data_IF_951752465423
#
_entry.id   IF_951752465423
#
_cell.length_a   1.000
_cell.length_b   1.000
_cell.length_c   1.000
_cell.angle_alpha   90.00
_cell.angle_beta   90.00
_cell.angle_gamma   90.00
#
_symmetry.space_group_name_H-M   'P 1'
#
loop_
_entity.id
_entity.type
_entity.pdbx_description
1 polymer ?
#
# COMPACT_ATOMS: atom_id res chain seq x y z
N UNK A 1 46.17 -28.39 -16.81
CA UNK A 1 45.25 -28.63 -17.72
C UNK A 1 44.48 -27.15 -17.73
N UNK A 2 45.04 -25.90 -18.64
CA UNK A 2 45.04 -24.35 -18.82
C UNK A 2 43.87 -24.39 -20.17
N UNK A 3 42.74 -23.74 -19.10
CA UNK A 3 41.93 -23.09 -20.10
C UNK A 3 41.96 -21.96 -20.36
N UNK A 4 41.68 -21.20 -21.45
CA UNK A 4 42.27 -19.70 -22.05
C UNK A 4 40.65 -19.03 -21.76
N UNK A 5 40.88 -17.96 -21.22
CA UNK A 5 39.59 -16.92 -21.12
C UNK A 5 39.79 -16.28 -22.62
N UNK A 6 39.05 -15.99 -23.49
CA UNK A 6 38.64 -14.86 -24.38
C UNK A 6 37.49 -13.80 -24.04
N UNK A 7 38.12 -12.52 -24.92
CA UNK A 7 37.36 -11.81 -24.46
C UNK A 7 36.12 -11.37 -25.66
N UNK A 8 34.98 -10.52 -25.22
CA UNK A 8 34.19 -10.66 -26.22
C UNK A 8 34.23 -8.99 -26.87
N UNK A 9 34.33 -8.52 -27.59
CA UNK A 9 34.31 -7.34 -27.93
C UNK A 9 33.15 -6.52 -27.99
N UNK A 10 32.91 -5.37 -27.28
CA UNK A 10 31.93 -4.60 -27.79
C UNK A 10 32.06 -3.90 -29.16
N UNK A 11 30.97 -3.86 -29.68
CA UNK A 11 30.90 -3.14 -31.17
C UNK A 11 29.92 -2.04 -31.04
N UNK A 12 30.44 -1.18 -30.70
CA UNK A 12 29.55 0.82 -30.87
C UNK A 12 29.22 0.56 -32.24
N UNK A 13 28.05 0.98 -32.79
CA UNK A 13 27.49 1.66 -33.77
C UNK A 13 27.03 3.19 -33.37
N UNK A 14 27.62 4.06 -33.95
CA UNK A 14 26.61 5.59 -34.04
C UNK A 14 26.49 5.03 -35.46
N UNK A 15 25.11 6.05 -35.51
CA UNK A 15 24.42 6.63 -36.95
C UNK A 15 23.57 7.39 -36.42
N UNK A 16 23.85 9.38 -36.45
CA UNK A 16 23.73 9.70 -37.51
C UNK A 16 22.07 10.63 -37.47
N UNK A 17 22.34 11.69 -37.03
CA UNK A 17 20.84 12.57 -37.41
C UNK A 17 20.54 12.55 -38.89
N UNK A 18 19.38 12.92 -39.81
CA UNK A 18 18.83 13.56 -40.48
C UNK A 18 17.70 14.43 -40.10
N UNK A 19 17.69 15.79 -40.39
CA UNK A 19 16.64 16.36 -40.42
C UNK A 19 16.33 16.75 -41.60
N UNK A 20 14.60 16.67 -41.78
CA UNK A 20 13.93 17.51 -43.05
C UNK A 20 12.96 18.30 -42.66
N UNK A 21 13.10 19.58 -42.92
CA UNK A 21 11.82 20.67 -43.09
C UNK A 21 11.30 20.69 -44.16
N UNK A 22 10.28 21.26 -44.50
CA UNK A 22 9.28 22.06 -45.40
C UNK A 22 8.45 21.13 -45.46
N UNK A 23 6.86 21.76 -45.49
CA UNK A 23 6.52 23.17 -45.86
C UNK A 23 5.33 23.40 -45.98
N UNK A 24 5.12 24.31 -45.62
CA UNK A 24 3.04 24.68 -45.58
C UNK A 24 2.40 25.04 -46.96
N UNK A 25 1.34 24.18 -46.29
CA UNK A 25 -0.20 25.05 -47.70
C UNK A 25 -1.08 25.89 -46.93
N UNK A 26 -1.10 26.64 -46.80
CA UNK A 26 -2.60 27.48 -46.96
C UNK A 26 -3.33 27.59 -48.12
N UNK A 27 -4.60 27.29 -48.57
CA UNK A 27 -5.44 27.38 -49.20
C UNK A 27 -6.81 27.99 -48.33
N UNK A 28 -7.37 29.16 -48.30
CA UNK A 28 -8.48 30.19 -48.55
C UNK A 28 -9.33 30.00 -49.60
N UNK A 29 -10.11 29.68 -49.06
CA UNK A 29 -11.35 29.99 -50.79
C UNK A 29 -12.95 30.75 -49.90
N UNK A 30 -12.77 31.80 -50.10
CA UNK A 30 -13.96 32.48 -50.59
C UNK A 30 -14.75 32.07 -51.27
N UNK A 31 -16.25 32.14 -51.51
CA UNK A 31 -17.29 32.26 -52.28
C UNK A 31 -18.39 33.51 -51.84
N UNK A 32 -18.60 34.25 -51.88
CA UNK A 32 -20.25 35.42 -51.95
C UNK A 32 -20.95 34.85 -53.64
N UNK A 33 -22.10 34.04 -53.19
CA UNK A 33 -23.15 34.55 -54.08
C UNK A 33 -24.55 35.35 -53.42
N UNK A 34 -24.84 36.21 -53.81
CA UNK A 34 -26.47 36.03 -53.29
C UNK A 34 -27.23 36.13 -54.12
N UNK A 35 -28.75 36.09 -53.02
CA UNK A 35 -30.26 36.30 -54.22
C UNK A 35 -30.95 35.95 -53.27
N UNK A 36 -31.67 37.13 -53.44
CA UNK A 36 -32.79 37.35 -52.62
C UNK A 36 -33.97 36.38 -53.19
N UNK A 37 -35.26 36.09 -52.20
CA UNK A 37 -36.22 35.84 -51.85
C UNK A 37 -37.38 35.33 -50.85
N UNK A 38 -38.53 36.46 -50.77
CA UNK A 38 -39.19 36.52 -49.40
C UNK A 38 -40.29 34.86 -49.08
N UNK A 39 -40.40 34.71 -48.29
CA UNK A 39 -41.58 33.85 -48.15
C UNK A 39 -41.80 33.80 -46.25
N UNK A 40 -42.66 33.98 -45.77
CA UNK A 40 -42.71 34.06 -44.22
C UNK A 40 -43.39 32.42 -43.68
N UNK A 41 -42.91 32.13 -42.68
CA UNK A 41 -43.90 31.04 -42.15
C UNK A 41 -43.01 31.37 -40.41
N UNK A 42 -44.23 30.69 -39.90
CA UNK A 42 -44.20 31.05 -38.36
C UNK A 42 -43.22 29.97 -37.58
N UNK A 43 -43.01 30.73 -36.30
CA UNK A 43 -41.57 29.92 -35.86
C UNK A 43 -42.51 28.50 -35.21
N UNK A 44 -41.60 28.09 -35.43
CA UNK A 44 -41.31 26.56 -34.72
C UNK A 44 -40.50 26.92 -33.47
N UNK A 45 -40.69 26.18 -32.27
CA UNK A 45 -40.26 26.19 -31.49
C UNK A 45 -38.77 25.56 -31.18
N UNK A 46 -38.36 26.18 -31.20
CA UNK A 46 -36.84 25.16 -30.82
C UNK A 46 -36.58 24.87 -29.38
N UNK A 47 -37.14 23.49 -29.10
CA UNK A 47 -36.47 22.87 -27.71
C UNK A 47 -35.43 22.78 -27.89
N UNK A 48 -34.65 23.97 -27.32
CA UNK A 48 -33.18 23.62 -26.63
C UNK A 48 -33.12 22.63 -26.07
N UNK A 49 -32.24 21.53 -26.69
CA UNK A 49 -31.60 20.47 -26.02
C UNK A 49 -30.23 20.77 -24.53
N UNK A 50 -30.71 21.19 -23.66
CA UNK A 50 -30.10 21.04 -22.40
C UNK A 50 -29.14 19.85 -22.70
N UNK A 51 -28.10 20.30 -23.35
CA UNK A 51 -26.45 19.51 -23.11
C UNK A 51 -26.78 19.00 -21.83
N UNK A 52 -27.02 17.64 -21.28
CA UNK A 52 -26.74 17.12 -19.90
C UNK A 52 -25.32 16.56 -20.29
N UNK A 53 -24.63 17.92 -18.91
CA UNK A 53 -23.31 17.73 -18.70
C UNK A 53 -23.51 16.83 -17.72
N UNK A 54 -23.75 15.47 -18.45
CA UNK A 54 -23.35 14.10 -17.36
C UNK A 54 -21.91 14.28 -16.97
N UNK A 55 -21.10 14.05 -15.73
CA UNK A 55 -19.85 13.77 -15.68
C UNK A 55 -19.43 12.14 -16.70
N UNK A 56 -18.69 11.98 -16.73
CA UNK A 56 -18.16 10.67 -17.02
C UNK A 56 -18.19 9.42 -16.26
N UNK A 57 -18.75 8.53 -16.86
CA UNK A 57 -19.34 7.63 -16.28
C UNK A 57 -18.07 6.81 -15.47
N UNK A 58 -17.36 6.88 -16.62
CA UNK A 58 -16.02 5.97 -16.66
C UNK A 58 -14.80 7.70 -16.69
N UNK A 59 -13.83 6.12 -15.93
CA UNK A 59 -12.22 6.94 -16.25
C UNK A 59 -10.95 5.71 -16.36
N UNK A 60 -10.44 6.47 -16.93
CA UNK A 60 -8.66 5.35 -16.70
C UNK A 60 -8.19 5.72 -15.36
N UNK A 61 -7.91 5.02 -15.09
CA UNK A 61 -6.07 5.00 -13.64
C UNK A 61 -5.32 4.08 -14.45
N UNK A 62 -4.05 4.27 -14.11
CA UNK A 62 -3.41 3.08 -13.72
C UNK A 62 -3.25 2.47 -12.40
N UNK A 63 -2.97 0.89 -12.85
CA UNK A 63 -3.07 0.20 -11.42
C UNK A 63 -1.44 0.41 -11.04
N UNK A 64 -0.84 -0.20 -10.03
CA UNK A 64 0.53 -1.08 -9.52
C UNK A 64 1.52 -1.48 -10.19
N UNK A 65 0.96 -1.99 -11.29
CA UNK A 65 1.65 -2.86 -12.71
C UNK A 65 1.91 -1.79 -13.68
N UNK A 66 1.16 -0.61 -13.90
CA UNK A 66 1.29 0.49 -14.76
C UNK A 66 -0.08 -0.13 -15.50
N UNK A 67 -0.81 -0.94 -15.87
CA UNK A 67 -1.92 -1.10 -16.58
C UNK A 67 -2.93 -0.44 -16.59
N UNK A 68 -3.42 0.15 -17.71
CA UNK A 68 -4.61 1.36 -18.01
C UNK A 68 -5.91 0.28 -17.56
N UNK A 69 -6.48 0.95 -16.08
CA UNK A 69 -7.95 -0.16 -16.15
C UNK A 69 -8.76 1.00 -16.42
N UNK A 70 -9.86 0.80 -16.87
CA UNK A 70 -11.15 1.60 -16.91
C UNK A 70 -12.00 1.07 -15.68
N UNK A 71 -12.49 2.19 -15.34
CA UNK A 71 -12.90 1.99 -13.85
C UNK A 71 -14.35 3.57 -13.48
N UNK A 72 -15.28 3.11 -12.89
CA UNK A 72 -16.63 4.04 -12.51
C UNK A 72 -15.75 5.22 -12.22
N UNK A 73 -16.11 6.50 -12.25
CA UNK A 73 -15.75 7.60 -11.67
C UNK A 73 -16.08 7.71 -10.23
N UNK A 74 -17.14 7.46 -9.97
CA UNK A 74 -17.58 7.07 -8.30
C UNK A 74 -17.58 5.63 -8.46
N UNK A 75 -16.88 4.68 -8.02
CA UNK A 75 -17.24 3.36 -7.33
C UNK A 75 -18.02 3.19 -6.04
N UNK A 76 -19.25 2.52 -6.24
CA UNK A 76 -20.11 2.45 -5.20
C UNK A 76 -20.10 0.91 -4.52
N UNK A 77 -20.02 -0.18 -5.16
CA UNK A 77 -19.57 -1.65 -4.23
C UNK A 77 -18.40 -2.29 -4.52
N UNK A 78 -17.42 -1.57 -3.01
CA UNK A 78 -15.82 -2.42 -3.71
C UNK A 78 -15.73 -2.97 -2.88
N UNK A 79 -14.99 -4.12 -3.45
CA UNK A 79 -14.32 -5.48 -2.69
C UNK A 79 -12.87 -5.53 -2.52
N UNK A 80 -12.08 -5.78 -1.34
CA UNK A 80 -10.97 -5.64 -1.33
C UNK A 80 -10.51 -6.93 -0.95
N UNK A 81 -8.98 -7.25 -1.51
CA UNK A 81 -8.51 -8.42 -1.32
C UNK A 81 -7.47 -8.37 -0.34
N UNK A 82 -7.13 -7.68 -0.01
CA UNK A 82 -6.06 -7.38 1.26
C UNK A 82 -6.70 -6.94 2.52
N UNK A 83 -5.99 -6.46 3.80
CA UNK A 83 -6.00 -5.90 4.41
C UNK A 83 -5.88 -4.46 4.84
N UNK A 84 -4.44 -4.29 3.54
CA UNK A 84 -3.95 -2.83 3.22
C UNK A 84 -4.99 -1.94 2.33
N UNK A 85 -5.82 -2.69 1.60
CA UNK A 85 -6.97 -2.12 0.66
C UNK A 85 -8.49 -2.05 1.41
N UNK A 86 -8.50 -2.43 2.38
CA UNK A 86 -9.58 -2.70 3.35
C UNK A 86 -9.35 -1.59 4.40
N UNK A 87 -8.15 -1.36 4.47
CA UNK A 87 -7.62 -0.16 5.70
C UNK A 87 -7.80 0.86 5.25
N UNK A 88 -7.13 1.19 3.75
CA UNK A 88 -7.48 2.40 2.81
C UNK A 88 -8.42 2.88 2.56
N UNK A 89 -9.45 1.54 2.25
CA UNK A 89 -11.15 1.93 2.10
C UNK A 89 -11.48 2.79 3.31
N UNK A 90 -11.18 2.39 4.47
CA UNK A 90 -11.98 2.12 5.72
C UNK A 90 -11.61 4.26 6.41
N UNK A 91 -9.95 4.29 6.09
CA UNK A 91 -9.64 5.19 6.47
C UNK A 91 -9.89 6.48 5.47
N UNK A 92 -10.57 6.27 4.37
CA UNK A 92 -11.52 6.87 3.43
C UNK A 92 -13.15 7.39 3.49
N UNK A 93 -13.56 6.70 4.46
CA UNK A 93 -14.64 6.31 4.98
C UNK A 93 -15.74 6.16 4.30
N UNK A 94 -15.10 5.00 3.43
CA UNK A 94 -15.63 3.95 2.53
C UNK A 94 -15.87 2.37 3.16
N UNK A 95 -17.27 1.91 3.70
CA UNK A 95 -17.58 0.36 3.72
C UNK A 95 -17.44 -0.21 2.54
N UNK A 96 -16.19 -1.06 2.25
CA UNK A 96 -17.13 -1.77 1.09
C UNK A 96 -17.80 -3.04 1.60
N UNK A 97 -17.93 -3.80 0.16
CA UNK A 97 -19.19 -4.94 0.29
C UNK A 97 -18.85 -6.36 0.71
N UNK A 98 -17.59 -6.32 0.16
CA UNK A 98 -16.91 -7.47 0.48
C UNK A 98 -15.10 -7.39 0.99
N UNK A 99 -14.83 -8.36 1.86
CA UNK A 99 -13.81 -8.21 2.32
C UNK A 99 -12.81 -9.81 2.84
N UNK A 100 -11.61 -10.00 2.38
CA UNK A 100 -10.80 -11.30 2.86
C UNK A 100 -10.77 -11.03 4.72
N UNK A 101 -9.86 -11.79 4.95
CA UNK A 101 -9.50 -12.25 6.02
C UNK A 101 -8.10 -11.46 6.00
N UNK A 102 -7.66 -11.16 7.46
CA UNK A 102 -6.02 -10.67 7.60
C UNK A 102 -5.27 -11.72 6.97
N UNK A 103 -3.51 -11.36 7.30
CA UNK A 103 -2.80 -12.08 7.06
C UNK A 103 -2.61 -13.20 7.95
N UNK A 104 -2.47 -14.22 7.71
CA UNK A 104 -2.56 -15.72 8.74
C UNK A 104 -3.48 -15.65 9.51
N UNK A 105 -4.77 -15.03 9.19
CA UNK A 105 -5.49 -14.93 10.29
C UNK A 105 -7.27 -15.97 9.31
N UNK A 106 -7.96 -16.32 10.43
CA UNK A 106 -9.65 -16.65 9.94
C UNK A 106 -10.18 -15.67 10.16
N UNK A 107 -10.25 -14.69 10.46
CA UNK A 107 -11.09 -12.83 10.48
C UNK A 107 -10.42 -11.99 10.42
N UNK A 108 -11.35 -10.89 9.75
CA UNK A 108 -10.48 -9.41 9.99
C UNK A 108 -9.55 -9.20 11.32
N UNK A 109 -8.48 -8.60 10.15
CA UNK A 109 -7.10 -7.43 11.61
C UNK A 109 -8.36 -7.09 13.03
N UNK A 110 -7.70 -7.23 13.94
CA UNK A 110 -8.07 -6.94 15.35
C UNK A 110 -8.49 -5.59 15.08
N UNK A 111 -7.59 -4.59 14.78
CA UNK A 111 -7.52 -2.73 14.76
C UNK A 111 -8.76 -2.59 13.75
N UNK A 112 -9.50 -3.29 12.97
CA UNK A 112 -10.06 -2.79 12.09
C UNK A 112 -11.78 -2.95 12.56
N UNK A 113 -11.78 -4.49 13.27
CA UNK A 113 -13.16 -5.23 13.66
C UNK A 113 -14.26 -4.14 13.80
N UNK A 114 -13.92 -3.45 14.26
CA UNK A 114 -15.39 -2.46 15.01
C UNK A 114 -15.60 -1.98 13.75
N UNK A 115 -15.14 -1.47 13.14
CA UNK A 115 -15.23 -1.10 11.16
C UNK A 115 -16.08 -1.82 10.08
N UNK A 116 -16.01 -3.30 10.20
CA UNK A 116 -15.95 -4.06 9.26
C UNK A 116 -17.54 -5.09 10.35
N UNK A 117 -17.97 -4.99 10.98
CA UNK A 117 -19.18 -5.65 11.30
C UNK A 117 -20.33 -5.25 10.20
N UNK A 118 -21.25 -6.88 10.20
CA UNK A 118 -21.66 -7.10 9.10
C UNK A 118 -21.01 -7.16 7.59
N UNK A 119 -20.05 -6.85 7.26
CA UNK A 119 -19.47 -6.92 6.15
C UNK A 119 -19.17 -8.52 5.51
N UNK A 120 -19.24 -8.89 4.01
CA UNK A 120 -19.33 -9.92 3.86
C UNK A 120 -18.03 -10.85 3.82
N UNK A 121 -17.61 -11.85 4.10
CA UNK A 121 -15.92 -12.16 4.02
C UNK A 121 -16.10 -13.21 2.50
N UNK A 122 -15.41 -12.74 1.44
CA UNK A 122 -15.34 -13.14 0.64
C UNK A 122 -13.88 -14.09 0.45
N UNK A 123 -13.30 -14.31 1.01
CA UNK A 123 -12.08 -15.65 1.12
C UNK A 123 -10.74 -15.01 2.07
N UNK A 124 -9.93 -15.85 1.97
CA UNK A 124 -8.32 -15.44 2.65
C UNK A 124 -7.78 -13.92 1.84
N UNK A 125 -6.47 -13.50 2.92
CA UNK A 125 -6.03 -12.68 1.73
C UNK A 125 -5.17 -13.30 0.75
N UNK A 126 -5.57 -12.64 -0.96
CA UNK A 126 -5.37 -12.65 -1.93
C UNK A 126 -5.73 -14.19 -2.80
N UNK A 127 -6.66 -15.27 -1.75
CA UNK A 127 -7.55 -16.66 -1.67
C UNK A 127 -8.77 -15.94 -1.75
N UNK A 128 -9.61 -15.09 -2.91
CA UNK A 128 -10.94 -14.75 -3.14
C UNK A 128 -11.83 -16.49 -3.46
N UNK A 129 -12.75 -16.24 -2.93
CA UNK A 129 -14.06 -17.44 -3.46
C UNK A 129 -14.83 -16.35 -4.37
N UNK A 130 -14.52 -17.27 -5.36
CA UNK A 130 -15.19 -16.18 -6.75
C UNK A 130 -16.89 -15.97 -6.74
N UNK A 131 -17.74 -17.22 -5.95
CA UNK A 131 -18.65 -17.36 -6.13
C UNK A 131 -19.33 -15.96 -5.25
N UNK A 132 -18.28 -15.83 -4.04
CA UNK A 132 -18.57 -15.05 -2.56
C UNK A 132 -18.26 -13.83 -3.46
N UNK A 133 -17.55 -13.55 -4.29
CA UNK A 133 -17.42 -11.73 -4.75
C UNK A 133 -18.60 -11.57 -5.78
N UNK A 134 -18.55 -12.66 -7.01
CA UNK A 134 -19.80 -12.76 -7.41
C UNK A 134 -20.98 -12.25 -6.66
N UNK A 135 -21.30 -12.77 -5.75
CA UNK A 135 -22.63 -12.49 -4.88
C UNK A 135 -22.56 -11.27 -4.48
N UNK A 136 -21.11 -10.50 -4.16
CA UNK A 136 -21.26 -9.01 -3.57
C UNK A 136 -20.71 -8.41 -4.97
N UNK A 137 -21.70 -8.42 -5.92
CA UNK A 137 -21.58 -7.79 -6.81
C UNK A 137 -20.75 -6.19 -7.39
N UNK A 138 -19.44 -6.75 -7.31
CA UNK A 138 -18.31 -5.35 -7.26
C UNK A 138 -18.61 -4.60 -8.35
N UNK A 139 -18.46 -3.26 -8.38
CA UNK A 139 -18.13 -2.48 -9.54
C UNK A 139 -16.27 -1.99 -9.52
N UNK A 140 -15.94 -2.27 -8.84
CA UNK A 140 -14.25 -2.66 -8.10
C UNK A 140 -14.05 -3.40 -7.46
N UNK A 141 -12.73 -3.97 -8.06
CA UNK A 141 -12.20 -4.85 -6.92
C UNK A 141 -11.02 -4.22 -6.84
N UNK A 142 -10.23 -3.78 -5.85
CA UNK A 142 -9.11 -3.96 -4.88
C UNK A 142 -8.15 -5.33 -4.93
N UNK A 143 -6.88 -5.40 -5.66
CA UNK A 143 -6.21 -6.96 -5.51
C UNK A 143 -4.78 -6.80 -5.10
N UNK A 144 -4.90 -5.82 -4.05
CA UNK A 144 -3.47 -5.59 -3.34
C UNK A 144 -1.97 -5.80 -4.71
N UNK A 145 -1.72 -6.75 -3.84
CA UNK A 145 -0.25 -7.15 -4.79
C UNK A 145 -0.19 -8.80 -5.63
N UNK A 146 -1.54 -8.92 -5.23
CA UNK A 146 -1.73 -10.05 -6.47
C UNK A 146 -1.02 -10.46 -7.41
N UNK A 147 -0.34 -11.66 -7.94
CA UNK A 147 0.54 -11.77 -8.65
C UNK A 147 0.34 -13.18 -9.66
N UNK A 148 -1.14 -13.75 -9.14
CA UNK A 148 -1.43 -14.98 -9.73
C UNK A 148 -2.64 -14.35 -11.10
N UNK A 149 -1.76 -14.47 -11.93
CA UNK A 149 -2.61 -13.66 -13.43
C UNK A 149 -3.95 -15.17 -13.98
N UNK A 150 -4.05 -15.95 -13.09
CA UNK A 150 -5.37 -17.21 -13.23
C UNK A 150 -6.59 -16.27 -12.54
N UNK A 151 -6.38 -16.28 -11.54
CA UNK A 151 -6.92 -15.74 -10.33
C UNK A 151 -7.41 -13.52 -11.02
N UNK A 152 -6.34 -13.28 -11.38
CA UNK A 152 -6.54 -11.34 -11.57
C UNK A 152 -7.37 -11.92 -13.00
N UNK A 153 -7.63 -12.69 -13.96
CA UNK A 153 -8.45 -13.09 -14.77
C UNK A 153 -10.02 -13.22 -15.07
N UNK A 154 -10.00 -14.11 -13.70
CA UNK A 154 -11.41 -14.76 -12.94
C UNK A 154 -12.03 -13.48 -12.46
N UNK A 155 -11.13 -12.75 -12.21
CA UNK A 155 -11.73 -11.08 -11.20
C UNK A 155 -12.37 -10.49 -12.11
N UNK A 156 -11.43 -10.49 -13.35
CA UNK A 156 -11.61 -9.33 -14.51
C UNK A 156 -12.71 -9.78 -15.04
N UNK A 157 -13.35 -10.98 -15.15
CA UNK A 157 -14.36 -11.81 -15.50
C UNK A 157 -15.43 -10.97 -14.58
N UNK A 158 -15.33 -11.15 -13.92
CA UNK A 158 -16.84 -10.42 -12.49
C UNK A 158 -16.62 -9.06 -12.88
N UNK A 159 -15.66 -8.17 -13.17
CA UNK A 159 -15.36 -6.49 -13.27
C UNK A 159 -14.17 -6.54 -14.09
N UNK A 160 -14.41 -5.90 -14.96
CA UNK A 160 -13.35 -4.98 -15.38
C UNK A 160 -12.34 -4.33 -14.74
N UNK A 161 -13.55 -3.85 -13.59
CA UNK A 161 -12.46 -2.58 -12.52
C UNK A 161 -12.46 -3.25 -11.90
N UNK A 162 -10.84 -4.37 -11.86
CA UNK A 162 -9.93 -4.67 -11.05
C UNK A 162 -8.60 -4.21 -11.30
N UNK A 163 -8.12 -3.71 -10.24
CA UNK A 163 -6.88 -3.29 -9.72
C UNK A 163 -6.34 -3.85 -9.15
N UNK A 164 -4.79 -4.22 -9.28
CA UNK A 164 -3.75 -4.24 -8.48
C UNK A 164 -2.87 -3.26 -8.00
N UNK A 165 -3.48 -2.81 -6.69
CA UNK A 165 -3.11 -1.26 -5.73
C UNK A 165 -2.07 -1.15 -5.65
N UNK A 166 -1.17 -2.22 -5.37
CA UNK A 166 0.45 -2.37 -4.49
C UNK A 166 1.40 -2.95 -5.74
N UNK A 167 2.34 -2.08 -5.37
CA UNK A 167 3.46 -3.01 -5.88
C UNK A 167 4.72 -3.13 -4.96
N UNK A 168 6.04 -4.49 -4.80
CA UNK A 168 6.59 -4.67 -4.44
C UNK A 168 7.43 -3.66 -3.43
N UNK A 169 7.72 -2.56 -3.97
CA UNK A 169 8.70 -1.34 -3.75
C UNK A 169 7.68 -0.18 -2.94
N UNK A 170 6.10 -0.72 -2.96
CA UNK A 170 5.45 0.17 -2.63
C UNK A 170 5.86 0.87 -1.52
N UNK A 171 5.87 1.60 -0.60
CA UNK A 171 5.38 2.08 0.93
C UNK A 171 4.09 2.17 0.96
N UNK A 172 3.54 2.63 2.38
CA UNK A 172 2.08 2.55 2.59
C UNK A 172 1.36 3.93 1.84
N UNK A 173 2.10 5.29 1.83
CA UNK A 173 1.77 6.24 1.67
C UNK A 173 1.49 6.57 0.00
N UNK A 174 2.11 5.70 -0.61
CA UNK A 174 2.20 5.40 -1.81
C UNK A 174 1.11 4.74 -2.31
N UNK A 175 1.29 3.67 -2.36
CA UNK A 175 -0.14 2.44 -1.97
C UNK A 175 -1.39 3.42 -1.71
N UNK A 176 -1.97 3.85 -0.85
CA UNK A 176 -2.90 4.70 -0.18
C UNK A 176 -3.25 6.06 -1.10
N UNK A 177 -2.13 6.51 -1.65
CA UNK A 177 -2.45 7.40 -2.84
C UNK A 177 -2.90 6.78 -4.10
N UNK A 178 -2.97 6.04 -4.19
CA UNK A 178 -3.12 4.92 -5.07
C UNK A 178 -4.94 4.85 -5.54
N UNK A 179 -4.70 4.09 -4.06
CA UNK A 179 -6.55 3.53 -3.72
C UNK A 179 -7.42 4.92 -3.77
N UNK A 180 -6.74 6.15 -3.38
CA UNK A 180 -7.59 7.46 -2.83
C UNK A 180 -8.11 7.63 -4.67
N UNK A 181 -6.92 7.70 -5.06
CA UNK A 181 -7.83 8.22 -6.75
C UNK A 181 -8.38 7.27 -7.02
N UNK A 182 -8.16 5.74 -7.07
CA UNK A 182 -9.06 4.81 -7.67
C UNK A 182 -10.32 5.10 -7.20
N UNK A 183 -10.68 5.42 -5.81
CA UNK A 183 -12.01 5.55 -5.20
C UNK A 183 -12.00 6.99 -5.38
N UNK A 184 -11.51 8.28 -6.19
CA UNK A 184 -12.19 9.18 -6.35
C UNK A 184 -12.00 10.22 -4.89
N UNK A 185 -10.83 9.98 -4.10
CA UNK A 185 -10.59 10.55 -3.10
C UNK A 185 -9.17 10.77 -2.63
N UNK A 186 -8.58 11.35 -3.55
CA UNK A 186 -6.82 11.79 -3.43
C UNK A 186 -7.12 12.51 -2.69
N UNK A 187 -7.57 13.59 -2.80
CA UNK A 187 -7.24 15.07 -2.17
C UNK A 187 -7.23 14.45 -0.21
N UNK A 188 -8.11 14.00 -0.08
CA UNK A 188 -8.55 13.14 1.74
C UNK A 188 -7.53 12.10 1.46
N UNK A 189 -7.16 11.37 1.09
CA UNK A 189 -5.72 10.50 1.16
C UNK A 189 -4.51 11.46 1.51
N UNK A 190 -4.44 12.37 0.42
CA UNK A 190 -2.89 13.41 0.50
C UNK A 190 -3.39 14.04 1.65
N UNK A 191 -4.77 14.60 2.72
CA UNK A 191 -4.85 15.45 3.66
C UNK A 191 -4.20 14.22 4.68
N UNK A 192 -4.87 12.75 5.06
CA UNK A 192 -4.73 12.00 5.81
C UNK A 192 -2.84 12.12 5.98
N UNK A 193 -2.16 11.38 4.99
CA UNK A 193 -1.00 11.60 5.28
C UNK A 193 -0.05 12.37 5.87
N UNK A 194 -0.71 13.92 5.39
CA UNK A 194 -0.27 15.24 5.92
C UNK A 194 -0.11 15.25 6.93
N UNK A 195 -1.53 14.97 7.65
CA UNK A 195 -1.87 15.26 9.01
C UNK A 195 -1.27 14.05 9.99
N UNK A 196 -1.10 12.76 9.63
CA UNK A 196 -0.44 11.89 9.79
C UNK A 196 1.25 11.81 10.11
N UNK A 197 1.18 12.78 8.72
CA UNK A 197 3.39 12.94 9.15
C UNK A 197 3.40 14.04 10.54
N UNK A 198 2.34 15.11 10.83
CA UNK A 198 2.58 15.81 11.74
C UNK A 198 2.27 15.43 12.73
N UNK A 199 1.35 14.38 12.65
CA UNK A 199 1.32 13.70 14.34
C UNK A 199 2.42 12.86 14.88
N UNK A 200 2.66 12.15 13.85
CA UNK A 200 4.26 11.17 14.43
C UNK A 200 5.14 12.21 14.84
N UNK A 201 4.99 13.60 14.12
CA UNK A 201 6.15 14.21 14.14
C UNK A 201 6.09 15.35 15.55
N UNK A 202 5.04 15.24 16.23
CA UNK A 202 4.55 16.08 17.36
C UNK A 202 4.98 14.98 18.25
N UNK A 203 4.16 13.36 18.27
CA UNK A 203 4.27 12.57 18.98
C UNK A 203 5.95 12.23 19.52
N UNK A 204 6.97 12.10 18.87
CA UNK A 204 7.98 11.68 18.63
C UNK A 204 8.73 12.69 19.47
N UNK A 205 8.49 14.33 19.59
CA UNK A 205 8.84 15.46 20.42
C UNK A 205 8.43 14.75 21.62
N UNK A 206 7.18 14.79 22.17
CA UNK A 206 6.30 14.29 23.39
C UNK A 206 7.18 12.74 24.22
N UNK A 207 7.85 12.33 23.33
CA UNK A 207 8.69 11.10 24.34
C UNK A 207 9.60 11.62 25.32
N UNK A 208 9.84 12.39 25.90
CA UNK A 208 10.84 12.99 26.84
C UNK A 208 12.10 12.02 26.84
N UNK A 209 12.44 11.54 27.58
CA UNK A 209 13.98 11.24 27.60
C UNK A 209 13.99 9.80 26.50
N UNK A 210 13.12 9.30 26.12
CA UNK A 210 13.20 8.07 24.84
C UNK A 210 13.48 9.15 23.07
N UNK A 211 12.95 10.26 23.51
CA UNK A 211 13.22 11.02 22.13
C UNK A 211 14.55 10.57 21.44
N UNK A 212 14.32 10.07 20.02
CA UNK A 212 15.36 9.47 19.19
C UNK A 212 16.08 8.02 20.15
N UNK A 213 15.53 7.92 21.08
CA UNK A 213 15.75 6.34 21.18
C UNK A 213 16.45 5.39 20.25
N UNK A 214 16.88 4.52 20.17
CA UNK A 214 17.21 3.07 18.84
C UNK A 214 16.07 2.30 19.67
N UNK A 215 15.40 1.44 18.11
CA UNK A 215 14.07 1.19 18.26
C UNK A 215 14.48 -0.17 17.21
N UNK A 216 14.82 -1.39 18.05
CA UNK A 216 14.69 -2.74 17.17
C UNK A 216 13.46 -3.52 16.92
N UNK A 217 13.10 -3.75 15.36
CA UNK A 217 11.65 -4.00 15.07
C UNK A 217 11.71 -5.09 14.71
N UNK A 218 11.30 -6.44 15.31
CA UNK A 218 11.43 -7.84 15.13
C UNK A 218 10.49 -8.26 14.99
N UNK A 219 10.41 -9.32 13.96
CA UNK A 219 9.23 -10.56 13.88
C UNK A 219 9.97 -11.56 14.32
N UNK A 220 9.33 -12.69 15.00
CA UNK A 220 10.15 -13.84 15.47
C UNK A 220 9.05 -14.85 14.79
N UNK A 221 10.21 -15.41 13.86
CA UNK A 221 9.55 -16.89 13.19
C UNK A 221 9.66 -18.04 13.93
N UNK A 222 9.61 -19.38 13.60
CA UNK A 222 9.01 -20.66 14.20
C UNK A 222 11.07 -20.62 13.97
N UNK A 223 11.84 -20.39 13.05
CA UNK A 223 13.27 -20.87 12.92
C UNK A 223 14.35 -19.34 13.45
N UNK A 224 13.25 -18.36 14.03
CA UNK A 224 14.00 -17.12 14.73
C UNK A 224 13.95 -15.74 14.33
N UNK A 225 14.57 -15.21 14.76
CA UNK A 225 14.32 -13.48 14.85
C UNK A 225 14.50 -12.96 12.98
N UNK A 226 13.66 -11.91 12.78
CA UNK A 226 14.32 -11.04 11.33
C UNK A 226 13.90 -10.15 11.90
N UNK A 227 14.66 -8.72 11.76
CA UNK A 227 14.55 -7.86 12.15
C UNK A 227 14.52 -6.52 10.43
N UNK A 228 13.36 -5.31 11.26
CA UNK A 228 13.01 -5.02 9.42
C UNK A 228 13.82 -3.83 9.00
N UNK A 229 13.82 -3.75 7.81
CA UNK A 229 14.66 -2.65 7.17
C UNK A 229 13.90 -1.07 7.35
N UNK A 230 14.35 -0.13 7.16
CA UNK A 230 14.13 1.21 7.28
C UNK A 230 12.80 1.55 6.73
N UNK A 231 12.76 1.44 5.45
CA UNK A 231 11.44 1.14 4.49
C UNK A 231 10.77 0.60 4.95
N UNK A 232 10.59 -1.07 5.60
CA UNK A 232 9.01 -1.45 5.98
C UNK A 232 8.75 -0.73 6.89
N UNK A 233 7.30 -1.17 6.63
CA UNK A 233 6.09 -0.13 7.80
C UNK A 233 6.05 0.46 8.65
N UNK A 234 6.40 -0.25 9.95
CA UNK A 234 6.70 0.00 11.19
C UNK A 234 8.17 0.70 11.74
N UNK A 235 9.29 0.69 10.76
CA UNK A 235 10.28 1.27 10.84
C UNK A 235 10.06 2.71 10.12
N UNK A 236 9.67 2.44 8.81
CA UNK A 236 8.79 3.98 8.48
C UNK A 236 8.22 4.96 9.58
N UNK A 237 7.11 4.53 10.02
CA UNK A 237 6.45 5.30 11.23
C UNK A 237 7.36 5.44 12.52
N UNK A 238 8.60 4.67 13.09
CA UNK A 238 9.81 4.85 13.87
C UNK A 238 10.31 6.31 13.51
N UNK A 239 10.95 6.00 12.11
CA UNK A 239 11.31 7.09 11.73
C UNK A 239 10.60 8.50 11.55
N UNK A 240 9.75 8.49 11.19
CA UNK A 240 9.07 9.35 10.72
C UNK A 240 8.61 10.33 12.73
N UNK A 241 8.49 9.99 13.12
CA UNK A 241 8.57 9.99 14.78
C UNK A 241 10.11 10.44 15.14
N UNK A 242 11.37 10.73 14.57
CA UNK A 242 12.36 10.84 14.56
C UNK A 242 13.21 9.74 15.64
N UNK A 243 12.39 8.37 15.60
CA UNK A 243 13.14 7.26 16.49
C UNK A 243 14.38 7.30 15.42
N UNK A 244 15.44 6.49 15.95
CA UNK A 244 16.53 5.76 15.73
C UNK A 244 15.83 4.29 14.92
N UNK A 245 16.95 3.49 14.32
CA UNK A 245 17.45 2.48 14.05
C UNK A 245 18.59 1.71 14.85
N UNK A 246 18.94 1.19 15.35
CA UNK A 246 20.08 0.12 16.25
C UNK A 246 21.28 0.58 14.61
N UNK A 247 22.07 0.10 14.48
CA UNK A 247 23.44 0.10 13.86
C UNK A 247 23.37 -0.78 12.86
N UNK A 248 23.07 -2.14 13.29
CA UNK A 248 23.21 -3.17 12.66
C UNK A 248 21.49 -3.27 11.82
N UNK A 249 20.51 -2.74 11.97
CA UNK A 249 19.38 -2.43 11.13
C UNK A 249 19.62 -1.21 10.64
N UNK A 250 19.84 -0.25 10.86
CA UNK A 250 19.83 0.65 10.39
C UNK A 250 20.25 0.32 7.92
N UNK A 251 19.37 0.14 7.69
CA UNK A 251 19.45 0.18 6.16
C UNK A 251 18.58 0.44 5.41
N UNK A 252 19.16 1.31 4.46
CA UNK A 252 17.86 1.61 3.45
C UNK A 252 16.98 0.06 2.68
N UNK A 253 16.47 -0.05 3.42
CA UNK A 253 16.18 -1.26 2.21
C UNK A 253 14.32 -1.68 2.34
N UNK A 254 13.29 -2.86 2.01
CA UNK A 254 11.90 -2.79 2.01
C UNK A 254 12.26 -4.41 2.70
N UNK A 255 12.95 -4.85 2.85
CA UNK A 255 13.38 -5.61 3.37
C UNK A 255 13.61 -6.61 4.75
N UNK A 256 13.39 -7.70 5.58
CA UNK A 256 13.56 -8.25 6.33
C UNK A 256 14.77 -9.02 6.15
N UNK A 257 15.36 -9.56 7.63
CA UNK A 257 16.68 -10.24 7.09
C UNK A 257 15.88 -12.12 7.42
N UNK A 258 16.96 -12.51 6.88
CA UNK A 258 16.22 -14.00 6.47
C UNK A 258 16.44 -14.61 8.73
N UNK A 259 15.82 -15.75 8.68
CA UNK A 259 15.81 -15.67 10.30
C UNK A 259 16.74 -15.73 10.88
N UNK A 260 17.36 -15.00 11.47
CA UNK A 260 18.49 -15.39 12.93
C UNK A 260 18.77 -16.54 13.38
N UNK A 261 20.08 -17.23 13.19
CA UNK A 261 20.56 -18.24 14.99
C UNK A 261 20.86 -17.23 16.16
N UNK A 262 20.28 -17.82 16.73
CA UNK A 262 20.62 -17.58 18.79
C UNK A 262 22.04 -16.70 18.54
N UNK A 263 23.02 -17.42 17.89
CA UNK A 263 24.79 -16.91 18.11
C UNK A 263 24.49 -15.26 17.58
N UNK A 264 23.69 -15.23 16.94
CA UNK A 264 23.37 -13.38 15.93
C UNK A 264 22.71 -12.91 16.95
N UNK A 265 21.32 -13.54 18.22
CA UNK A 265 20.57 -12.54 18.27
C UNK A 265 21.10 -10.83 19.11
N UNK A 266 21.88 -10.99 19.47
CA UNK A 266 22.46 -9.75 19.82
C UNK A 266 22.43 -8.50 18.63
N UNK A 267 21.97 -8.81 17.39
CA UNK A 267 21.77 -8.27 15.73
C UNK A 267 20.67 -7.54 16.49
N UNK A 268 19.64 -8.18 17.35
CA UNK A 268 17.95 -7.79 17.57
C UNK A 268 18.34 -6.71 18.35
N UNK A 269 19.66 -6.15 19.16
CA UNK A 269 19.57 -5.00 20.33
C UNK A 269 19.20 -3.84 20.06
N UNK A 270 18.69 -3.19 20.99
CA UNK A 270 18.64 -1.51 20.57
C UNK A 270 18.10 -1.09 22.06
N UNK A 271 18.33 -0.01 22.32
CA UNK A 271 17.63 0.59 23.60
C UNK A 271 15.91 0.45 23.54
N UNK A 272 15.51 0.02 22.87
CA UNK A 272 13.99 -0.52 22.92
C UNK A 272 13.86 -1.55 21.59
N UNK A 273 13.18 -2.80 22.14
CA UNK A 273 12.72 -4.19 21.50
C UNK A 273 11.38 -4.40 21.13
N UNK A 274 10.86 -3.70 20.00
CA UNK A 274 9.28 -4.27 19.66
C UNK A 274 9.27 -5.71 18.82
N UNK A 275 8.81 -6.34 19.59
CA UNK A 275 8.89 -8.10 19.20
C UNK A 275 7.32 -8.49 18.18
N UNK A 276 6.98 -8.66 17.32
CA UNK A 276 6.24 -9.59 16.62
C UNK A 276 5.78 -10.98 16.37
N UNK A 277 4.86 -11.46 16.09
CA UNK A 277 4.69 -12.93 15.75
C UNK A 277 3.27 -13.14 15.01
N UNK A 278 3.43 -14.00 13.85
CA UNK A 278 2.47 -13.64 12.91
C UNK A 278 2.17 -15.01 12.83
N UNK A 279 2.57 -15.95 13.57
CA UNK A 279 1.99 -17.46 13.28
C UNK A 279 2.26 -18.31 15.04
N UNK A 280 1.33 -19.16 15.51
CA UNK A 280 1.27 -19.76 16.68
C UNK A 280 2.46 -20.33 17.04
N UNK A 281 3.79 -21.03 15.65
CA UNK A 281 4.77 -21.69 15.83
C UNK A 281 5.88 -20.50 16.13
N UNK A 282 5.53 -19.40 15.81
CA UNK A 282 6.70 -18.16 16.28
C UNK A 282 6.51 -17.84 17.04
N UNK A 283 5.37 -17.59 18.02
CA UNK A 283 4.87 -17.09 18.87
C UNK A 283 5.14 -18.04 20.07
N UNK A 284 5.49 -19.76 19.75
CA UNK A 284 5.53 -20.56 20.38
C UNK A 284 7.41 -20.26 20.58
N UNK A 285 8.07 -20.72 19.71
CA UNK A 285 9.52 -20.23 19.51
C UNK A 285 10.06 -19.08 20.29
N UNK A 286 9.59 -17.84 20.32
CA UNK A 286 9.80 -16.70 20.82
C UNK A 286 9.61 -17.36 22.34
N UNK A 287 9.11 -17.67 22.88
CA UNK A 287 8.38 -18.06 24.43
C UNK A 287 9.81 -19.14 24.87
N UNK A 288 10.07 -20.19 23.81
CA UNK A 288 11.05 -21.18 24.40
C UNK A 288 12.88 -20.61 24.36
N UNK A 289 13.04 -19.63 23.72
CA UNK A 289 14.05 -18.70 23.46
C UNK A 289 13.94 -17.49 24.62
N UNK A 290 12.83 -16.69 25.12
CA UNK A 290 12.73 -15.75 26.56
C UNK A 290 13.74 -16.66 27.60
N UNK A 291 13.59 -17.67 27.87
CA UNK A 291 14.58 -18.11 29.09
C UNK A 291 16.16 -18.23 28.77
N UNK A 292 16.52 -18.52 27.53
CA UNK A 292 17.65 -18.43 27.25
C UNK A 292 18.92 -17.62 27.83
N UNK A 293 19.97 -17.37 27.80
CA UNK A 293 21.20 -16.57 28.36
C UNK A 293 21.58 -15.48 27.33
N UNK A 294 21.29 -16.11 25.60
CA UNK A 294 21.30 -15.53 24.91
C UNK A 294 20.61 -14.53 25.18
N UNK A 295 18.86 -14.56 25.34
CA UNK A 295 18.23 -13.78 25.17
C UNK A 295 18.13 -12.94 26.82
N UNK A 296 18.57 -12.97 27.69
CA UNK A 296 18.34 -12.60 28.93
C UNK A 296 19.88 -11.46 28.83
N UNK A 297 20.90 -11.86 27.91
CA UNK A 297 21.92 -11.13 27.82
C UNK A 297 21.67 -9.98 26.91
N UNK A 298 20.58 -9.67 26.06
CA UNK A 298 19.99 -8.04 25.34
C UNK A 298 20.03 -7.07 26.27
N UNK A 299 20.36 -6.01 25.99
CA UNK A 299 20.06 -4.82 26.52
C UNK A 299 18.68 -4.12 26.75
N UNK A 300 17.90 -4.55 25.92
CA UNK A 300 16.47 -3.77 26.09
C UNK A 300 16.18 -5.14 27.30
N UNK A 301 16.01 -6.32 26.96
CA UNK A 301 15.93 -7.32 27.83
C UNK A 301 16.12 -7.06 29.42
N UNK A 302 17.78 -6.52 29.30
CA UNK A 302 17.75 -6.12 31.49
C UNK A 302 17.23 -5.25 31.66
N UNK A 303 16.98 -3.86 30.48
CA UNK A 303 16.15 -2.77 30.91
C UNK A 303 14.98 -2.97 31.04
N UNK A 304 13.98 -4.43 30.72
CA UNK A 304 12.67 -4.17 31.05
C UNK A 304 12.11 -3.06 29.50
N UNK A 305 12.53 -3.11 28.51
CA UNK A 305 12.24 -2.31 27.22
C UNK A 305 12.04 -3.53 26.05
N UNK A 306 11.54 -4.21 26.32
CA UNK A 306 10.75 -5.27 25.26
C UNK A 306 9.16 -4.95 25.39
N UNK A 307 8.51 -4.74 24.77
CA UNK A 307 7.33 -4.57 24.35
C UNK A 307 6.74 -5.93 22.81
N UNK A 308 5.78 -6.80 23.55
CA UNK A 308 5.29 -7.25 22.29
C UNK A 308 4.05 -6.45 21.67
N UNK A 309 3.74 -6.83 20.46
CA UNK A 309 3.39 -5.70 19.63
C UNK A 309 2.25 -6.45 18.31
N UNK A 310 1.37 -6.51 17.88
CA UNK A 310 0.37 -7.12 17.57
C UNK A 310 1.23 -7.72 15.85
N UNK A 311 1.44 -8.60 15.29
CA UNK A 311 1.81 -9.23 14.38
C UNK A 311 1.42 -8.75 12.63
N UNK A 312 -0.63 -8.77 13.26
CA UNK A 312 -0.91 -8.82 12.07
C UNK A 312 -0.85 -7.13 11.72
N UNK A 313 -0.75 -6.06 12.52
CA UNK A 313 -0.20 -4.82 12.35
C UNK A 313 1.44 -4.19 11.94
N UNK A 314 2.09 -5.25 12.63
CA UNK A 314 3.65 -4.52 12.69
C UNK A 314 4.39 -5.28 11.31
N UNK A 315 3.76 -6.45 11.19
CA UNK A 315 4.63 -7.31 10.19
C UNK A 315 4.05 -7.20 8.66
N UNK A 316 3.18 -6.31 8.81
CA UNK A 316 2.47 -6.47 7.19
C UNK A 316 2.69 -5.35 6.18
N UNK A 317 2.63 -5.04 5.52
CA UNK A 317 3.06 -3.78 4.24
C UNK A 317 2.22 -2.21 4.86
N UNK A 318 1.08 -2.49 5.84
CA UNK A 318 0.82 -1.32 6.49
C UNK A 318 -0.54 -0.70 5.78
N UNK A 319 -0.70 0.14 6.49
CA UNK A 319 -2.04 1.02 5.50
C UNK A 319 -2.13 2.25 6.65
N UNK A 320 -3.04 3.47 6.03
CA UNK A 320 -3.19 5.13 7.00
C UNK A 320 -3.65 4.57 8.67
N UNK A 321 -4.50 3.93 8.82
CA UNK A 321 -5.47 3.44 10.27
C UNK A 321 -4.16 2.52 10.85
N UNK A 322 -3.79 1.43 10.40
CA UNK A 322 -2.89 0.65 10.53
C UNK A 322 -1.53 1.49 11.47
N UNK A 323 -1.19 2.44 10.40
CA UNK A 323 0.18 3.73 10.66
C UNK A 323 -0.16 4.54 11.68
N UNK A 324 -1.26 4.92 12.27
CA UNK A 324 -1.96 5.44 13.23
C UNK A 324 -1.65 4.73 14.87
N UNK A 325 -2.05 3.02 14.67
CA UNK A 325 -1.87 2.23 15.37
C UNK A 325 -0.85 2.15 15.94
N UNK A 326 0.12 1.98 14.95
CA UNK A 326 2.18 1.92 15.32
C UNK A 326 2.48 2.88 15.96
N UNK A 327 1.95 4.10 15.25
CA UNK A 327 2.28 4.98 16.28
C UNK A 327 1.81 5.65 17.54
N UNK A 328 0.71 5.07 17.83
CA UNK A 328 -0.03 4.98 19.45
C UNK A 328 0.99 3.66 20.37
N UNK A 329 1.25 3.12 19.69
CA UNK A 329 1.59 1.88 20.16
C UNK A 329 2.93 2.45 20.32
N UNK A 330 4.22 3.11 19.50
CA UNK A 330 5.09 3.77 20.01
C UNK A 330 4.83 4.86 21.68
N UNK A 331 3.92 5.39 21.04
CA UNK A 331 3.98 6.92 21.97
C UNK A 331 3.74 5.87 23.59
N UNK A 332 2.91 4.87 23.67
CA UNK A 332 2.28 3.91 24.82
C UNK A 332 3.90 3.16 25.71
N UNK A 333 4.33 2.92 24.96
CA UNK A 333 5.60 2.04 24.97
C UNK A 333 6.26 3.41 25.82
N UNK A 334 6.46 4.46 25.10
CA UNK A 334 7.64 5.18 24.82
C UNK A 334 7.87 6.47 25.78
N UNK A 335 6.32 6.73 25.75
CA UNK A 335 5.82 7.69 27.19
C UNK A 335 5.99 7.33 28.21
N UNK A 336 6.19 5.93 28.76
CA UNK A 336 5.61 5.42 30.10
C UNK A 336 7.14 5.83 30.89
N UNK A 337 7.16 6.71 31.51
CA UNK A 337 8.57 6.84 32.90
C UNK A 337 9.51 7.59 32.06
#
# INVERSE_FOLDING_TARGET
MTLHHRPVRTASRRAARAVATLGAAVLLLTACGGGSDSAESKPSGEKSAKADSSSPKTRTVKDATGTAVEIPAEPKRIVTLTQEDLDAVLALDIKPVGITNGQGLDKPPAYLADKVEGINIVGNLLQPVMDKVVAAKPDLILAGDMQDEQVLKQLREITPATLVTMAPTDDWKLFFRGVGNAVNKLDAANKFITDHEAAAKAAGEKLGKNKGAEVSIVRWNPDGPSWMENKQFASGVALEMGLKRPKSQNKDGNAHTPSLSLEKINEIDGDWLFLSTLTSDGAKALKDVQDKPAYKELGAVKNKQVVTVDGSVWSTRGGPLAADVVMEDYVKALSAK
#
